data_IF_170808187998
#
_entry.id   IF_170808187998
#
_cell.length_a   1.000
_cell.length_b   1.000
_cell.length_c   1.000
_cell.angle_alpha   90.00
_cell.angle_beta   90.00
_cell.angle_gamma   90.00
#
_symmetry.space_group_name_H-M   'P 1'
#
loop_
_entity.id
_entity.type
_entity.pdbx_description
1 polymer ?
#
# COMPACT_ATOMS: atom_id res chain seq x y z
N UNK A 1 -20.66 4.01 3.27
CA UNK A 1 -22.21 3.02 2.74
C UNK A 1 -22.14 2.55 4.98
N UNK A 2 -23.59 2.68 5.09
CA UNK A 2 -23.72 2.18 6.24
C UNK A 2 -24.87 0.77 6.49
N UNK A 3 -24.43 -0.44 6.00
CA UNK A 3 -25.71 -1.93 5.99
C UNK A 3 -26.29 -1.79 7.60
N UNK A 4 -27.64 -2.33 7.88
CA UNK A 4 -27.76 -3.44 8.66
C UNK A 4 -27.85 -4.84 8.36
N UNK A 5 -28.08 -5.14 6.84
CA UNK A 5 -28.03 -6.46 6.21
C UNK A 5 -26.63 -6.91 6.30
N UNK A 6 -25.75 -7.00 6.29
CA UNK A 6 -24.12 -7.30 6.30
C UNK A 6 -23.14 -7.00 7.20
N UNK A 7 -22.59 -7.74 7.90
CA UNK A 7 -22.07 -7.74 9.14
C UNK A 7 -20.23 -6.76 8.57
N UNK A 8 -20.03 -6.22 9.60
CA UNK A 8 -18.63 -5.16 10.21
C UNK A 8 -17.62 -6.77 9.23
N UNK A 9 -16.57 -6.97 8.31
CA UNK A 9 -15.24 -8.07 8.78
C UNK A 9 -14.65 -8.02 9.97
N UNK A 10 -14.64 -9.42 10.02
CA UNK A 10 -13.64 -9.62 11.38
C UNK A 10 -12.36 -10.36 10.78
N UNK A 11 -11.50 -9.85 11.75
CA UNK A 11 -9.97 -10.39 11.27
C UNK A 11 -9.88 -11.37 12.77
N UNK A 12 -9.24 -12.24 12.74
CA UNK A 12 -8.86 -12.83 13.98
C UNK A 12 -7.34 -13.47 13.64
N UNK A 13 -6.52 -13.03 14.89
CA UNK A 13 -5.24 -12.71 15.09
C UNK A 13 -4.65 -13.82 15.84
N UNK A 14 -3.94 -14.64 15.58
CA UNK A 14 -3.55 -15.95 16.17
C UNK A 14 -1.92 -15.41 16.44
N UNK A 15 -0.99 -15.63 17.49
CA UNK A 15 0.17 -15.77 17.57
C UNK A 15 0.90 -16.74 17.37
N UNK A 16 1.92 -17.41 16.48
CA UNK A 16 2.30 -18.43 16.68
C UNK A 16 3.62 -18.72 17.37
N UNK A 17 4.18 -19.77 17.57
CA UNK A 17 5.15 -20.08 18.45
C UNK A 17 6.61 -19.32 18.30
N UNK A 18 6.73 -19.29 16.93
CA UNK A 18 7.62 -18.60 15.94
C UNK A 18 7.93 -17.19 15.96
N UNK A 19 6.63 -16.02 17.21
CA UNK A 19 6.55 -15.44 16.36
C UNK A 19 5.72 -14.71 14.77
N UNK A 20 5.65 -15.95 14.39
CA UNK A 20 4.59 -15.46 12.98
C UNK A 20 3.17 -15.12 13.51
N UNK A 21 2.22 -14.54 12.68
CA UNK A 21 1.03 -14.48 12.76
C UNK A 21 0.31 -15.42 11.54
N UNK A 22 -0.94 -15.90 12.37
CA UNK A 22 -1.88 -16.31 11.48
C UNK A 22 -3.26 -15.87 11.66
N UNK A 23 -3.60 -15.43 10.54
CA UNK A 23 -4.64 -14.26 10.17
C UNK A 23 -5.94 -14.97 9.52
N UNK A 24 -7.29 -15.04 10.27
CA UNK A 24 -8.29 -15.91 9.97
C UNK A 24 -9.46 -14.87 9.56
N UNK A 25 -9.61 -14.49 8.41
CA UNK A 25 -10.45 -13.19 8.29
C UNK A 25 -12.22 -14.16 8.44
N UNK A 26 -12.85 -13.55 8.50
CA UNK A 26 -14.63 -13.73 8.27
C UNK A 26 -15.03 -12.24 7.74
N UNK A 27 -14.93 -12.69 5.99
CA UNK A 27 -15.22 -11.88 5.34
C UNK A 27 -16.15 -12.21 3.87
N UNK A 28 -16.34 -12.96 3.93
CA UNK A 28 -17.84 -13.66 2.38
C UNK A 28 -18.06 -13.12 2.41
N UNK A 29 -19.13 -12.11 3.35
CA UNK A 29 -20.53 -11.87 3.12
C UNK A 29 -20.47 -10.12 3.80
N UNK A 30 -19.09 -9.66 3.77
CA UNK A 30 -18.77 -8.46 4.70
C UNK A 30 -19.61 -7.43 4.20
N UNK A 31 -19.94 -6.11 4.90
CA UNK A 31 -20.84 -5.21 4.28
C UNK A 31 -19.70 -4.21 3.72
N UNK A 32 -18.47 -4.33 3.47
CA UNK A 32 -17.40 -3.69 2.31
C UNK A 32 -17.65 -4.33 1.28
N UNK A 33 -17.52 -5.62 1.10
CA UNK A 33 -17.37 -6.24 -0.09
C UNK A 33 -19.21 -6.10 -1.21
N UNK A 34 -19.81 -5.52 -0.49
CA UNK A 34 -21.16 -4.82 -0.98
C UNK A 34 -21.37 -3.50 -1.46
N UNK A 35 -20.44 -2.82 -1.41
CA UNK A 35 -19.95 -1.23 -1.74
C UNK A 35 -19.80 -1.38 -3.20
N UNK A 36 -21.50 -0.45 -4.26
CA UNK A 36 -21.64 -0.16 -5.27
C UNK A 36 -20.76 0.10 -6.07
N UNK A 37 -20.65 0.34 -7.23
CA UNK A 37 -20.37 1.71 -7.95
C UNK A 37 -20.98 2.86 -7.50
N UNK A 38 -22.25 2.88 -7.51
CA UNK A 38 -23.32 4.09 -6.95
C UNK A 38 -23.79 4.49 -6.08
N UNK A 39 -22.63 3.96 -5.12
CA UNK A 39 -22.35 4.43 -3.74
C UNK A 39 -20.86 5.43 -3.36
N UNK A 40 -20.58 5.63 -5.02
CA UNK A 40 -19.43 6.64 -4.54
C UNK A 40 -20.02 7.73 -4.61
N UNK A 41 -19.87 8.56 -3.60
CA UNK A 41 -19.79 9.95 -3.37
C UNK A 41 -18.74 10.89 -4.49
N UNK A 42 -19.88 11.45 -5.11
CA UNK A 42 -18.52 12.18 -6.23
C UNK A 42 -17.65 13.49 -5.45
N UNK A 43 -18.61 14.05 -4.53
CA UNK A 43 -17.91 15.05 -3.72
C UNK A 43 -16.63 14.77 -3.13
N UNK A 44 -16.34 13.62 -3.02
CA UNK A 44 -15.21 12.52 -2.39
C UNK A 44 -13.98 13.31 -3.60
N UNK A 45 -13.91 13.25 -4.18
CA UNK A 45 -13.26 13.48 -5.84
C UNK A 45 -12.78 14.72 -5.74
N UNK A 46 -13.50 16.19 -5.32
CA UNK A 46 -13.07 17.32 -5.58
C UNK A 46 -12.01 18.05 -5.09
N UNK A 47 -11.41 17.49 -3.96
CA UNK A 47 -10.13 17.80 -3.05
C UNK A 47 -9.44 16.05 -2.67
N UNK A 48 -8.99 15.59 -3.43
CA UNK A 48 -8.06 14.69 -3.90
C UNK A 48 -6.89 14.36 -4.53
N UNK A 49 -5.80 14.42 -3.30
CA UNK A 49 -4.23 13.75 -4.18
C UNK A 49 -3.96 12.65 -4.29
N UNK A 50 -4.19 12.15 -4.04
CA UNK A 50 -4.76 10.28 -4.09
C UNK A 50 -5.52 9.39 -4.32
N UNK A 51 -5.51 8.27 -4.58
CA UNK A 51 -7.04 7.35 -4.35
C UNK A 51 -5.66 6.39 -4.05
N UNK A 52 -6.02 5.54 -2.50
CA UNK A 52 -5.06 4.35 -2.35
C UNK A 52 -5.75 3.19 -2.29
N UNK A 53 -5.76 1.76 -2.47
CA UNK A 53 -6.33 0.59 -2.71
C UNK A 53 -5.09 -0.41 -2.04
N UNK A 54 -5.65 -1.41 -1.63
CA UNK A 54 -4.84 -2.86 -2.00
C UNK A 54 -6.05 -3.92 -2.45
N UNK A 55 -5.60 -5.04 -2.54
CA UNK A 55 -5.41 -6.30 -3.13
C UNK A 55 -6.92 -6.75 -2.32
N UNK A 56 -6.99 -6.51 -0.78
CA UNK A 56 -7.91 -6.78 -0.25
C UNK A 56 -9.26 -6.66 -0.92
N UNK A 57 -9.65 -5.43 -1.71
CA UNK A 57 -10.43 -4.65 -1.86
C UNK A 57 -11.03 -5.84 -3.75
N UNK A 58 -10.50 -6.43 -3.77
CA UNK A 58 -10.34 -6.80 -5.56
C UNK A 58 -10.49 -7.95 -5.41
N UNK A 59 -11.57 -8.94 -4.45
CA UNK A 59 -12.20 -10.42 -4.84
C UNK A 59 -13.50 -9.85 -5.37
N UNK A 60 -13.51 -11.03 -6.26
CA UNK A 60 -15.17 -10.79 -7.12
C UNK A 60 -16.14 -10.95 -6.56
N UNK A 61 -16.63 -9.21 -6.72
CA UNK A 61 -17.84 -8.83 -5.45
C UNK A 61 -17.94 -7.00 -5.71
N UNK A 62 -19.36 -6.88 -5.71
CA UNK A 62 -19.48 -5.65 -5.98
C UNK A 62 -18.35 -4.09 -5.63
N UNK A 63 -17.30 -4.32 -4.59
CA UNK A 63 -16.57 -3.39 -4.39
C UNK A 63 -15.62 -3.83 -5.58
N UNK A 64 -15.06 -4.62 -5.83
CA UNK A 64 -14.00 -4.98 -7.01
C UNK A 64 -14.54 -3.91 -8.13
N UNK A 65 -16.16 -3.79 -8.64
CA UNK A 65 -16.58 -2.98 -10.04
C UNK A 65 -16.52 -1.56 -8.94
N UNK A 66 -16.86 -1.45 -7.87
CA UNK A 66 -16.49 -0.16 -7.68
C UNK A 66 -14.99 0.82 -7.92
N UNK A 67 -14.43 -0.30 -7.53
CA UNK A 67 -12.99 0.10 -7.64
C UNK A 67 -12.35 0.28 -9.13
N UNK A 68 -13.18 -0.08 -10.04
CA UNK A 68 -12.95 0.11 -11.42
C UNK A 68 -13.57 1.32 -11.40
N UNK A 69 -14.92 1.61 -11.13
CA UNK A 69 -15.14 2.70 -11.37
C UNK A 69 -14.87 4.00 -10.55
N UNK A 70 -14.44 3.97 -9.71
CA UNK A 70 -13.36 4.85 -8.79
C UNK A 70 -11.71 4.80 -10.14
N UNK A 71 -11.75 4.44 -10.32
CA UNK A 71 -10.50 4.46 -11.09
C UNK A 71 -10.34 4.85 -12.53
N UNK A 72 -11.52 4.69 -13.10
CA UNK A 72 -12.42 5.57 -14.42
C UNK A 72 -12.57 6.93 -14.17
N UNK A 73 -13.67 7.50 -12.82
CA UNK A 73 -13.18 8.52 -12.27
C UNK A 73 -11.90 9.72 -12.16
N UNK A 74 -11.12 8.50 -11.75
CA UNK A 74 -9.27 8.92 -10.55
C UNK A 74 -9.04 9.58 -12.10
N UNK A 75 -9.15 8.98 -13.42
CA UNK A 75 -8.46 9.14 -14.87
C UNK A 75 -9.11 10.27 -15.41
N UNK A 76 -10.44 10.43 -15.38
CA UNK A 76 -11.25 11.49 -15.62
C UNK A 76 -10.90 13.10 -15.30
N UNK A 77 -10.48 12.98 -13.94
CA UNK A 77 -9.97 14.17 -12.97
C UNK A 77 -8.57 14.66 -12.40
N UNK A 78 -7.92 13.73 -13.84
CA UNK A 78 -6.38 13.60 -13.69
C UNK A 78 -5.65 13.22 -12.07
N UNK A 79 -6.72 12.40 -11.59
CA UNK A 79 -6.30 12.12 -9.93
C UNK A 79 -5.44 10.75 -9.91
N UNK A 80 -4.44 10.63 -8.97
CA UNK A 80 -3.04 10.21 -8.73
C UNK A 80 -3.44 8.90 -8.22
N UNK A 81 -3.11 7.44 -8.40
CA UNK A 81 -3.31 6.37 -8.01
C UNK A 81 -2.53 5.45 -7.30
N UNK A 82 -2.44 5.14 -5.74
CA UNK A 82 -1.67 4.57 -4.93
C UNK A 82 -1.95 3.06 -5.08
N UNK A 83 -1.16 2.07 -5.21
CA UNK A 83 -1.46 0.87 -5.50
C UNK A 83 -0.42 -0.40 -4.68
N UNK A 84 -0.56 -0.60 -3.11
CA UNK A 84 -0.21 -1.56 -2.56
C UNK A 84 -1.06 -2.87 -2.59
N UNK A 85 -0.55 -3.96 -3.29
CA UNK A 85 -1.18 -5.25 -3.53
C UNK A 85 -1.50 -6.26 -2.25
N UNK A 86 -0.33 -6.21 -1.30
CA UNK A 86 -0.48 -6.13 0.29
C UNK A 86 -1.33 -7.48 0.40
N UNK A 87 -0.71 -8.33 -0.51
CA UNK A 87 -1.31 -9.68 -0.37
C UNK A 87 -1.92 -10.54 0.87
N UNK A 88 -2.79 -11.52 0.53
CA UNK A 88 -3.86 -11.90 1.71
C UNK A 88 -4.12 -13.15 1.11
N UNK A 89 -3.50 -13.96 0.95
CA UNK A 89 -3.61 -15.60 0.22
C UNK A 89 -4.79 -16.12 0.48
N UNK A 90 -5.05 -16.15 2.24
CA UNK A 90 -5.86 -16.58 2.71
C UNK A 90 -7.47 -15.99 2.43
N UNK A 91 -7.59 -14.96 1.78
CA UNK A 91 -8.96 -14.48 1.44
C UNK A 91 -9.25 -14.42 0.16
N UNK A 92 -8.80 -15.10 -0.57
CA UNK A 92 -8.82 -15.73 -2.19
C UNK A 92 -8.58 -17.38 -1.98
N UNK A 93 -9.72 -17.92 -2.56
CA UNK A 93 -9.95 -19.41 -2.78
C UNK A 93 -8.84 -20.10 -3.76
N UNK A 94 -8.52 -19.16 -4.61
CA UNK A 94 -7.30 -19.87 -5.50
C UNK A 94 -6.61 -18.69 -5.53
N UNK A 95 -4.84 -18.30 -5.27
CA UNK A 95 -3.96 -17.70 -5.33
C UNK A 95 -3.45 -17.34 -7.05
N UNK A 96 -3.70 -17.67 -7.73
CA UNK A 96 -3.64 -17.73 -9.18
C UNK A 96 -4.64 -16.48 -9.77
N UNK A 97 -6.26 -16.91 -9.06
CA UNK A 97 -7.07 -15.60 -9.18
C UNK A 97 -6.70 -14.56 -8.53
N UNK A 98 -5.82 -14.44 -7.08
CA UNK A 98 -5.39 -13.01 -6.69
C UNK A 98 -4.11 -13.24 -7.61
N UNK A 99 -3.15 -12.95 -7.99
CA UNK A 99 -2.45 -12.85 -8.96
C UNK A 99 -2.42 -12.06 -9.82
N UNK A 100 -3.94 -12.41 -11.18
CA UNK A 100 -4.29 -12.29 -12.22
C UNK A 100 -4.48 -11.22 -11.98
N UNK A 101 -5.85 -10.71 -10.54
CA UNK A 101 -6.17 -9.87 -10.47
C UNK A 101 -5.69 -8.63 -9.93
N UNK A 102 -4.14 -9.12 -9.24
CA UNK A 102 -3.29 -7.53 -9.18
C UNK A 102 -2.85 -7.06 -10.49
N UNK A 103 -2.17 -8.44 -10.97
CA UNK A 103 -1.77 -8.08 -12.71
C UNK A 103 -2.62 -6.73 -13.59
N UNK A 104 -4.08 -7.19 -12.85
CA UNK A 104 -5.10 -6.29 -13.83
C UNK A 104 -4.61 -5.10 -13.21
N UNK A 105 -4.77 -4.91 -12.00
CA UNK A 105 -4.87 -3.66 -11.77
C UNK A 105 -3.54 -2.37 -11.17
N UNK A 106 -2.24 -3.45 -11.87
CA UNK A 106 -1.51 -2.90 -11.82
C UNK A 106 -0.95 -1.61 -12.77
N UNK A 107 -1.51 -1.86 -13.79
CA UNK A 107 -1.73 -0.44 -14.97
C UNK A 107 -2.19 0.46 -14.51
N UNK A 108 -3.26 0.55 -13.87
CA UNK A 108 -3.78 2.09 -13.25
C UNK A 108 -3.14 2.81 -12.14
N UNK A 109 -2.10 2.06 -11.72
CA UNK A 109 -1.61 3.07 -10.42
C UNK A 109 -0.22 3.82 -11.18
N UNK A 110 0.02 5.00 -10.20
CA UNK A 110 0.89 6.03 -10.49
C UNK A 110 2.27 5.70 -9.21
N UNK A 111 1.50 5.26 -8.45
CA UNK A 111 2.57 4.75 -7.18
C UNK A 111 2.53 3.36 -7.11
N UNK A 112 3.20 2.33 -7.23
CA UNK A 112 3.17 1.06 -6.99
C UNK A 112 3.98 1.31 -5.30
N UNK A 113 3.35 0.03 -4.47
CA UNK A 113 4.90 -0.45 -3.43
C UNK A 113 3.97 -2.07 -3.25
N UNK A 114 5.86 -2.80 -3.11
CA UNK A 114 5.16 -4.09 -2.87
C UNK A 114 6.54 -4.49 -2.29
N UNK A 115 6.54 -5.23 -1.63
CA UNK A 115 7.86 -5.69 -0.62
C UNK A 115 8.33 -7.04 -1.49
N UNK A 116 9.41 -7.22 -0.66
CA UNK A 116 10.33 -8.14 -1.05
C UNK A 116 9.63 -9.73 -0.87
N UNK A 117 9.24 -10.15 -0.39
CA UNK A 117 8.12 -11.40 -0.26
C UNK A 117 6.98 -11.06 -0.97
N UNK A 118 6.58 -10.53 -1.92
CA UNK A 118 5.50 -10.57 -2.53
C UNK A 118 5.98 -10.53 -4.13
N UNK A 119 7.55 -9.97 -4.67
CA UNK A 119 7.96 -10.10 -6.12
C UNK A 119 7.41 -11.26 -6.69
N UNK A 120 8.50 -12.60 -6.08
CA UNK A 120 7.87 -13.46 -6.93
C UNK A 120 7.10 -13.81 -7.45
N UNK A 121 5.63 -13.80 -6.37
CA UNK A 121 4.39 -14.21 -6.35
C UNK A 121 3.97 -13.28 -7.60
N UNK A 122 3.57 -11.96 -7.79
CA UNK A 122 3.11 -11.32 -8.48
C UNK A 122 3.77 -11.54 -9.68
N UNK A 123 5.22 -11.66 -10.10
CA UNK A 123 6.08 -11.20 -10.99
C UNK A 123 6.62 -11.88 -12.00
N UNK A 124 6.89 -13.62 -10.87
CA UNK A 124 7.78 -14.74 -11.91
C UNK A 124 8.95 -14.26 -11.49
N UNK A 125 9.81 -13.17 -11.21
CA UNK A 125 10.59 -12.70 -11.00
C UNK A 125 10.95 -12.82 -9.47
N UNK A 126 12.47 -13.48 -9.43
CA UNK A 126 13.27 -13.37 -8.20
C UNK A 126 13.96 -12.28 -7.58
N UNK A 127 14.20 -10.77 -8.99
CA UNK A 127 15.05 -9.94 -8.86
C UNK A 127 14.81 -8.77 -9.45
N UNK A 128 14.53 -7.98 -8.57
CA UNK A 128 13.26 -6.52 -8.65
C UNK A 128 14.22 -6.25 -10.12
N UNK A 129 15.00 -5.99 -10.34
CA UNK A 129 15.54 -5.13 -11.77
C UNK A 129 15.29 -5.95 -12.69
N UNK A 130 14.70 -7.33 -13.02
CA UNK A 130 14.31 -7.93 -14.32
C UNK A 130 12.13 -7.54 -14.31
N UNK A 131 11.96 -7.48 -13.25
CA UNK A 131 10.40 -6.94 -12.88
C UNK A 131 10.37 -5.62 -13.25
N UNK A 132 11.09 -4.60 -13.08
CA UNK A 132 11.17 -3.34 -13.46
C UNK A 132 10.43 -2.82 -14.74
N UNK A 133 10.31 -3.60 -16.08
CA UNK A 133 9.39 -3.30 -17.25
C UNK A 133 7.87 -3.82 -17.15
N UNK A 134 7.94 -4.46 -16.49
CA UNK A 134 6.21 -4.90 -16.00
C UNK A 134 5.55 -3.49 -14.92
N UNK A 135 5.89 -3.26 -14.34
CA UNK A 135 5.63 -1.99 -13.32
C UNK A 135 5.48 -0.70 -14.31
N UNK A 136 6.37 -0.56 -15.11
CA UNK A 136 6.57 0.59 -15.32
C UNK A 136 6.29 0.97 -17.21
N UNK A 137 5.36 -0.02 -17.60
CA UNK A 137 4.79 -0.24 -18.88
C UNK A 137 3.86 0.72 -19.33
N UNK A 138 3.31 1.02 -18.02
CA UNK A 138 1.86 1.88 -18.06
C UNK A 138 1.79 3.14 -17.54
N UNK A 139 0.79 3.51 -16.29
CA UNK A 139 1.02 4.56 -15.86
C UNK A 139 2.11 5.00 -14.20
N UNK A 140 2.65 4.03 -14.06
CA UNK A 140 3.41 3.78 -12.88
C UNK A 140 4.37 4.57 -12.92
N UNK A 141 4.67 5.81 -11.95
CA UNK A 141 6.04 6.79 -12.24
C UNK A 141 6.74 6.15 -11.30
N UNK A 142 6.69 5.61 -9.96
CA UNK A 142 7.47 5.38 -8.70
C UNK A 142 6.70 4.24 -8.13
N UNK A 143 7.82 3.00 -8.54
CA UNK A 143 7.64 1.84 -7.66
C UNK A 143 8.73 1.79 -6.35
N UNK A 144 8.14 1.85 -4.92
CA UNK A 144 8.40 1.52 -3.51
C UNK A 144 8.29 -0.01 -3.26
N UNK A 145 10.13 -0.44 -3.31
CA UNK A 145 10.54 -1.88 -3.03
C UNK A 145 11.09 -1.74 -1.74
N UNK A 146 10.03 -2.44 -0.43
CA UNK A 146 10.66 -2.23 0.90
C UNK A 146 10.97 -3.88 0.79
N UNK A 147 12.10 -3.80 1.81
CA UNK A 147 12.46 -4.88 2.14
C UNK A 147 12.96 -5.60 3.59
N UNK A 148 11.46 -5.06 4.19
CA UNK A 148 11.48 -5.08 5.95
C UNK A 148 12.60 -4.34 6.35
N UNK A 149 13.87 -5.23 7.46
CA UNK A 149 14.60 -4.27 7.90
C UNK A 149 16.02 -4.24 7.17
N UNK A 150 16.03 -4.30 5.88
CA UNK A 150 17.23 -4.04 5.06
C UNK A 150 16.86 -2.53 4.00
N UNK A 151 15.12 -2.04 4.49
CA UNK A 151 15.15 -0.65 4.04
C UNK A 151 14.11 -0.39 2.94
N UNK A 152 14.46 0.64 1.71
CA UNK A 152 13.47 0.84 0.57
C UNK A 152 13.90 1.01 -0.23
N UNK A 153 13.66 0.27 -1.53
CA UNK A 153 14.38 1.13 -2.98
C UNK A 153 13.29 1.66 -3.46
N UNK A 154 13.53 3.04 -4.16
CA UNK A 154 12.56 3.49 -5.05
C UNK A 154 13.01 3.20 -6.34
N UNK A 155 12.39 2.73 -6.98
CA UNK A 155 12.84 2.97 -8.97
C UNK A 155 11.65 3.97 -9.19
N UNK A 156 12.19 4.57 -10.41
CA UNK A 156 11.00 5.55 -10.79
C UNK A 156 11.53 5.31 -12.22
N UNK A 157 10.50 5.85 -13.12
CA UNK A 157 10.15 5.54 -14.23
C UNK A 157 10.98 6.18 -15.22
N UNK A 158 11.52 7.15 -15.16
CA UNK A 158 12.81 8.07 -15.36
C UNK A 158 14.51 7.72 -15.15
N UNK A 159 14.29 5.98 -14.67
CA UNK A 159 15.15 5.08 -14.44
C UNK A 159 16.24 5.32 -13.48
N UNK A 160 16.10 6.61 -11.82
CA UNK A 160 16.41 6.38 -11.40
C UNK A 160 16.38 5.41 -9.74
N UNK A 161 17.14 5.46 -9.38
CA UNK A 161 17.16 4.85 -8.67
C UNK A 161 17.95 5.10 -6.92
N UNK A 162 16.62 5.23 -5.94
CA UNK A 162 16.90 5.84 -4.56
C UNK A 162 17.13 4.82 -3.28
N UNK A 163 17.81 4.36 -2.58
CA UNK A 163 17.81 3.73 -1.59
C UNK A 163 17.98 4.56 -0.21
N UNK A 164 17.39 3.49 0.84
CA UNK A 164 17.89 4.06 2.45
C UNK A 164 17.73 2.73 2.98
N UNK A 165 18.52 2.55 3.53
CA UNK A 165 18.97 0.93 4.99
C UNK A 165 17.75 1.68 5.45
N UNK A 166 17.31 0.14 6.23
CA UNK A 166 16.68 0.12 7.11
C UNK A 166 17.00 0.72 8.57
N UNK A 167 15.96 0.86 9.43
CA UNK A 167 16.29 1.70 10.87
C UNK A 167 16.59 -0.10 11.94
N UNK A 168 17.39 -0.36 12.39
CA UNK A 168 17.32 -1.32 13.68
C UNK A 168 16.77 -0.31 14.78
N UNK A 169 15.15 -1.20 15.20
CA UNK A 169 15.01 -0.89 16.15
C UNK A 169 14.16 -2.14 17.37
N UNK A 170 13.89 -2.02 18.39
CA UNK A 170 13.38 -3.19 19.09
C UNK A 170 12.33 -3.10 18.41
N UNK A 171 11.91 -4.43 17.75
CA UNK A 171 10.32 -4.70 17.19
C UNK A 171 9.89 -5.74 17.86
N UNK A 172 8.58 -4.90 18.69
CA UNK A 172 7.65 -5.72 19.07
C UNK A 172 6.58 -6.21 17.99
N UNK A 173 5.90 -5.80 16.98
CA UNK A 173 5.34 -6.43 16.29
C UNK A 173 5.16 -6.06 14.72
N UNK A 174 4.93 -6.21 13.70
CA UNK A 174 5.57 -6.25 12.12
C UNK A 174 4.32 -5.45 11.64
N UNK A 175 3.00 -5.59 11.92
CA UNK A 175 1.31 -5.31 11.51
C UNK A 175 1.44 -3.79 11.13
N UNK A 176 1.34 -3.45 10.20
CA UNK A 176 0.81 -2.13 10.07
C UNK A 176 2.06 -1.52 9.40
N UNK A 177 3.52 -2.15 9.80
CA UNK A 177 4.84 -1.46 9.38
C UNK A 177 4.16 -1.03 7.46
N UNK A 178 3.93 -1.49 6.45
CA UNK A 178 3.98 -1.60 5.42
C UNK A 178 2.51 -0.16 4.93
N UNK A 179 1.92 -0.56 5.82
CA UNK A 179 0.61 0.39 5.96
C UNK A 179 1.18 1.78 6.15
N UNK A 180 1.65 1.69 7.46
CA UNK A 180 2.43 2.89 7.86
C UNK A 180 3.67 3.51 6.91
N UNK A 181 4.05 2.87 5.97
CA UNK A 181 5.46 3.10 4.99
C UNK A 181 4.11 3.81 4.09
N UNK A 182 3.38 2.91 3.78
CA UNK A 182 2.93 3.95 2.14
C UNK A 182 2.01 5.11 2.68
N UNK A 183 1.79 5.15 3.45
CA UNK A 183 0.69 6.14 4.23
C UNK A 183 1.70 7.41 4.47
N UNK A 184 3.06 7.41 4.99
CA UNK A 184 3.80 8.44 5.35
C UNK A 184 4.47 8.68 4.22
N UNK A 185 4.82 8.19 3.33
CA UNK A 185 5.21 8.31 1.62
C UNK A 185 4.60 9.68 1.32
N UNK A 186 3.05 8.99 0.95
CA UNK A 186 2.15 9.77 0.33
C UNK A 186 1.77 10.83 1.65
N UNK A 187 1.84 10.93 2.61
CA UNK A 187 1.74 12.10 3.38
C UNK A 187 2.85 13.11 2.96
N UNK A 188 4.30 12.88 3.38
CA UNK A 188 5.04 13.32 2.20
C UNK A 188 5.05 14.31 1.06
N UNK A 189 4.47 13.68 0.16
CA UNK A 189 3.98 13.85 -1.33
C UNK A 189 3.21 14.89 -1.35
N UNK A 190 2.01 14.73 -0.27
CA UNK A 190 0.85 15.80 -0.23
C UNK A 190 1.18 17.06 0.39
N UNK A 191 1.73 16.79 1.66
CA UNK A 191 2.33 18.33 2.61
C UNK A 191 3.44 19.09 1.53
N UNK A 192 3.97 18.66 0.45
CA UNK A 192 4.86 19.54 -0.26
C UNK A 192 4.09 19.51 -1.63
N UNK A 193 2.70 19.41 -1.68
CA UNK A 193 2.15 19.75 -2.77
C UNK A 193 2.50 19.17 -4.23
N UNK A 194 3.04 18.15 -4.57
CA UNK A 194 4.13 17.37 -5.24
C UNK A 194 2.75 17.04 -6.15
N UNK A 195 2.66 17.70 -7.37
CA UNK A 195 1.49 17.69 -8.26
C UNK A 195 2.17 16.89 -9.59
N UNK A 196 3.55 16.68 -9.85
CA UNK A 196 4.31 15.95 -10.81
C UNK A 196 4.97 15.12 -10.28
N UNK A 197 5.03 13.79 -10.08
CA UNK A 197 5.70 12.69 -9.07
C UNK A 197 7.57 13.18 -9.78
N UNK A 198 7.19 12.97 -10.94
CA UNK A 198 8.72 12.81 -11.68
C UNK A 198 9.46 14.38 -11.71
N UNK A 199 9.25 15.08 -11.34
CA UNK A 199 9.46 16.62 -10.53
C UNK A 199 10.58 16.33 -9.46
N UNK A 200 10.11 15.56 -8.67
CA UNK A 200 11.03 15.41 -6.94
C UNK A 200 12.30 15.22 -7.34
N UNK A 201 12.94 15.75 -6.73
CA UNK A 201 14.43 15.59 -7.03
C UNK A 201 15.22 14.67 -5.95
N UNK A 202 16.06 13.73 -6.13
CA UNK A 202 16.90 13.03 -5.90
C UNK A 202 17.35 13.24 -4.42
N UNK A 203 17.54 14.25 -3.67
CA UNK A 203 17.91 14.65 -2.53
C UNK A 203 16.27 14.56 -1.62
N UNK A 204 15.35 14.55 -2.45
CA UNK A 204 13.87 15.18 -1.96
C UNK A 204 13.35 13.52 -1.66
N UNK A 205 13.68 12.86 -2.11
CA UNK A 205 13.00 11.67 -2.65
C UNK A 205 13.81 10.90 -1.47
N UNK A 206 14.94 11.26 -1.29
CA UNK A 206 15.72 10.52 -0.47
C UNK A 206 15.16 10.53 1.19
N UNK A 207 14.95 11.94 1.31
CA UNK A 207 14.40 12.70 2.42
C UNK A 207 12.71 12.00 2.47
N UNK A 208 12.10 11.79 1.80
CA UNK A 208 10.86 11.14 1.90
C UNK A 208 10.39 9.84 2.08
N UNK A 209 11.70 9.40 1.55
CA UNK A 209 11.63 7.71 1.79
C UNK A 209 12.57 7.59 3.03
N UNK A 210 13.40 8.48 3.39
CA UNK A 210 13.63 7.93 5.05
C UNK A 210 12.95 8.26 6.31
N UNK A 211 11.92 9.47 6.03
CA UNK A 211 10.34 9.79 6.92
C UNK A 211 9.96 8.43 6.56
N UNK A 212 9.43 7.87 6.14
CA UNK A 212 8.80 7.12 5.70
C UNK A 212 9.54 5.43 6.04
N UNK A 213 10.21 5.41 5.89
CA UNK A 213 11.12 4.15 6.54
C UNK A 213 11.18 4.41 8.44
N UNK A 214 11.48 5.53 8.58
CA UNK A 214 11.48 5.69 9.93
C UNK A 214 10.20 5.69 10.63
N UNK A 215 9.16 6.20 9.73
CA UNK A 215 7.88 6.18 10.75
C UNK A 215 7.41 4.45 10.85
N UNK A 216 7.67 3.50 9.76
CA UNK A 216 7.39 2.54 9.99
C UNK A 216 8.47 1.72 10.70
N UNK A 217 9.26 2.19 11.03
CA UNK A 217 10.32 1.18 12.10
C UNK A 217 9.80 1.62 13.09
N UNK A 218 9.40 3.09 13.51
CA UNK A 218 8.87 3.41 14.56
C UNK A 218 6.95 2.41 15.45
N UNK A 219 6.51 2.32 13.66
CA UNK A 219 5.98 1.62 14.31
C UNK A 219 5.26 0.39 14.46
N UNK A 220 6.79 -0.10 14.14
CA UNK A 220 7.13 -1.92 14.53
C UNK A 220 6.97 -2.20 16.37
N UNK A 221 7.59 -1.03 17.06
CA UNK A 221 8.11 -0.67 18.26
C UNK A 221 6.46 -0.67 19.40
N UNK A 222 5.66 -1.15 18.98
CA UNK A 222 4.21 -0.97 19.60
C UNK A 222 3.27 -2.32 19.32
N UNK A 223 2.39 -2.71 19.75
CA UNK A 223 1.29 -3.94 19.50
C UNK A 223 0.63 -3.36 18.40
N UNK A 224 0.08 -4.11 17.49
CA UNK A 224 -1.29 -3.32 16.60
C UNK A 224 -0.78 -2.28 15.62
N UNK A 225 -1.65 -2.62 14.39
CA UNK A 225 -1.52 -1.93 13.15
C UNK A 225 -1.61 -0.40 13.26
N UNK A 226 -2.98 0.00 13.88
CA UNK A 226 -3.56 1.41 14.23
C UNK A 226 -3.05 1.69 15.09
N UNK A 227 -2.99 1.11 16.45
CA UNK A 227 -2.37 1.63 17.95
C UNK A 227 -1.10 2.23 17.57
N UNK A 228 -0.52 1.22 17.15
CA UNK A 228 1.14 1.36 17.04
C UNK A 228 1.43 3.00 16.04
N UNK A 229 0.36 3.27 15.59
CA UNK A 229 1.33 4.19 14.21
C UNK A 229 1.28 5.68 15.29
N UNK A 230 2.60 6.34 15.27
CA UNK A 230 3.25 7.06 16.29
C UNK A 230 2.02 8.61 15.64
N UNK A 231 1.67 9.24 16.82
CA UNK A 231 0.96 11.03 16.67
C UNK A 231 2.33 11.61 15.83
N UNK A 232 2.13 12.77 15.69
CA UNK A 232 3.22 13.84 15.10
C UNK A 232 4.22 13.91 16.17
N UNK A 233 3.76 14.56 17.55
CA UNK A 233 4.80 14.67 18.45
C UNK A 233 5.23 13.21 18.83
N UNK A 234 5.11 11.89 18.71
CA UNK A 234 5.99 11.00 19.40
C UNK A 234 6.93 10.73 18.40
N UNK A 235 6.48 10.82 16.88
CA UNK A 235 7.61 10.61 15.67
C UNK A 235 8.31 11.79 15.79
N UNK A 236 8.48 12.93 16.08
CA UNK A 236 9.22 13.98 15.94
C UNK A 236 10.44 13.68 17.34
N UNK A 237 10.24 13.08 18.38
CA UNK A 237 10.69 12.11 19.45
C UNK A 237 11.97 11.34 18.75
N UNK A 238 11.42 10.82 17.76
CA UNK A 238 12.03 9.62 17.56
C UNK A 238 12.96 10.21 16.67
N UNK A 239 12.52 11.14 15.17
CA UNK A 239 13.29 11.06 14.37
C UNK A 239 14.62 12.35 14.43
N UNK A 240 14.13 12.82 15.83
CA UNK A 240 15.43 13.39 15.89
C UNK A 240 16.39 12.91 16.79
N UNK A 241 16.47 11.70 17.33
CA UNK A 241 17.46 10.80 18.14
C UNK A 241 18.28 10.43 17.11
#
# INVERSE_FOLDING_TARGET
>A
MRTKEYDTSLAFVSLRLDGNRDFKFYRRTAADLQFQPDDIDLAVLEDVGFIHFCSVSLVDSPMKKAHLRLIELANEKDIKISFDPNLRLSLWDDAEELKKTVLEFLPYAHCIKISDEELEFITGYTNIKDALPLFFKDKCEYLLYTKGKDGVTLYTKDNREISVNGLVVDVVDTTGAGDSFIGSFLYKLLNDDIEQLLSVSNETLHEYLSFANAYAALTTTKEGALAAMATKIEFEAFYTK
#
